data_IF_625850343907
#
_entry.id   IF_625850343907
#
_cell.length_a   1.000
_cell.length_b   1.000
_cell.length_c   1.000
_cell.angle_alpha   90.00
_cell.angle_beta   90.00
_cell.angle_gamma   90.00
#
_symmetry.space_group_name_H-M   'P 1'
#
loop_
_entity.id
_entity.type
_entity.pdbx_description
1 polymer ?
#
# COMPACT_ATOMS: atom_id res chain seq x y z
N UNK A 1 24.72 -0.72 0.23
CA UNK A 1 23.17 -0.66 -0.28
C UNK A 1 22.80 0.99 0.04
N UNK A 2 22.65 1.98 -1.07
CA UNK A 2 21.66 2.85 -0.99
C UNK A 2 20.43 2.81 -1.41
N UNK A 3 19.32 3.73 -0.29
CA UNK A 3 17.77 3.46 -0.41
C UNK A 3 17.36 5.14 -0.73
N UNK A 4 16.73 4.91 -1.73
CA UNK A 4 16.32 6.23 -2.49
C UNK A 4 14.19 6.04 -1.97
N UNK A 5 13.82 6.94 -2.24
CA UNK A 5 12.28 7.25 -1.84
C UNK A 5 11.58 8.11 -2.97
N UNK A 6 10.79 6.96 -4.15
CA UNK A 6 10.59 7.92 -5.15
C UNK A 6 9.30 7.74 -5.63
N UNK A 7 8.21 8.08 -6.11
CA UNK A 7 6.81 7.66 -6.74
C UNK A 7 7.06 6.39 -7.57
N UNK A 8 6.52 5.74 -7.41
CA UNK A 8 6.13 4.40 -8.12
C UNK A 8 6.47 4.28 -9.94
N UNK A 9 5.92 5.09 -10.87
CA UNK A 9 6.43 5.41 -12.63
C UNK A 9 7.74 5.63 -12.54
N UNK A 10 8.70 6.41 -11.21
CA UNK A 10 10.11 6.95 -11.40
C UNK A 10 11.01 5.53 -11.12
N UNK A 11 10.54 4.57 -10.00
CA UNK A 11 10.70 3.55 -9.36
C UNK A 11 11.03 2.51 -11.11
N UNK A 12 9.92 2.61 -11.55
CA UNK A 12 9.63 1.90 -12.35
C UNK A 12 11.19 1.96 -14.04
N UNK A 13 10.62 3.98 -14.38
CA UNK A 13 11.78 4.30 -14.78
C UNK A 13 13.39 4.04 -14.76
N UNK A 14 13.75 4.48 -13.40
CA UNK A 14 14.82 3.63 -12.41
C UNK A 14 15.56 2.54 -12.66
N UNK A 15 14.60 1.43 -12.79
CA UNK A 15 14.79 0.14 -12.98
C UNK A 15 15.26 0.02 -14.08
N UNK A 16 14.49 0.48 -15.39
CA UNK A 16 14.36 0.59 -16.94
C UNK A 16 15.70 0.51 -17.07
N UNK A 17 15.95 2.24 -16.66
CA UNK A 17 17.58 2.77 -17.52
C UNK A 17 19.01 2.37 -16.63
N UNK A 18 18.13 1.49 -15.22
CA UNK A 18 20.09 0.72 -14.69
C UNK A 18 20.22 1.38 -13.53
N UNK A 19 19.90 2.35 -13.58
CA UNK A 19 20.09 3.51 -12.18
C UNK A 19 19.74 2.64 -10.61
N UNK A 20 18.75 1.76 -11.01
CA UNK A 20 18.22 0.98 -9.94
C UNK A 20 18.58 -0.46 -10.26
N UNK A 21 19.01 -1.24 -9.57
CA UNK A 21 18.97 -3.22 -9.80
C UNK A 21 17.59 -3.21 -8.71
N UNK A 22 16.64 -2.55 -8.44
CA UNK A 22 15.93 -3.63 -7.34
C UNK A 22 14.83 -2.04 -6.95
N UNK A 23 13.49 -2.18 -7.17
CA UNK A 23 12.65 -1.55 -6.74
C UNK A 23 11.42 -1.93 -5.42
N UNK A 24 11.09 -1.82 -4.87
CA UNK A 24 9.79 -1.94 -3.88
C UNK A 24 8.70 -1.56 -4.29
N UNK A 25 7.71 -1.91 -4.55
CA UNK A 25 6.23 -0.73 -5.14
C UNK A 25 5.29 -1.90 -4.84
N UNK A 26 4.05 -1.20 -4.53
CA UNK A 26 3.07 -1.86 -4.27
C UNK A 26 2.42 -1.79 -5.70
N UNK A 27 1.14 -3.09 -5.67
CA UNK A 27 0.53 -3.87 -7.17
C UNK A 27 1.49 -3.45 -8.21
N UNK A 28 3.16 -4.73 -7.69
CA UNK A 28 4.14 -4.93 -8.70
C UNK A 28 3.25 -5.25 -10.19
N UNK A 29 3.61 -4.82 -11.47
CA UNK A 29 3.42 -4.98 -12.56
C UNK A 29 4.64 -4.99 -13.20
N UNK A 30 4.87 -6.72 -14.09
CA UNK A 30 5.70 -6.62 -15.15
C UNK A 30 5.25 -5.41 -16.18
N UNK A 31 5.83 -5.23 -16.78
CA UNK A 31 6.50 -4.28 -17.89
C UNK A 31 7.39 -4.66 -19.18
N UNK A 32 7.31 -4.08 -20.27
CA UNK A 32 8.73 -4.55 -21.03
C UNK A 32 9.82 -4.49 -20.21
N UNK A 33 11.18 -5.22 -20.71
CA UNK A 33 12.02 -5.08 -19.50
C UNK A 33 12.15 -4.99 -18.52
N UNK A 34 11.10 -5.51 -18.13
CA UNK A 34 10.57 -4.97 -16.52
C UNK A 34 9.93 -6.81 -15.67
N UNK A 35 10.91 -7.05 -15.13
CA UNK A 35 10.05 -8.39 -14.41
C UNK A 35 9.39 -7.71 -12.98
N UNK A 36 8.48 -7.94 -12.99
CA UNK A 36 7.82 -7.93 -11.16
C UNK A 36 7.48 -9.21 -10.13
N UNK A 37 7.96 -9.50 -9.19
CA UNK A 37 7.67 -10.29 -8.17
C UNK A 37 6.77 -10.01 -6.85
N UNK A 38 5.82 -10.55 -7.26
CA UNK A 38 4.97 -9.70 -5.77
C UNK A 38 5.44 -10.57 -4.09
N UNK A 39 5.98 -10.02 -3.30
CA UNK A 39 6.76 -10.81 -1.98
C UNK A 39 5.70 -10.91 -1.16
N UNK A 40 4.71 -9.99 -0.51
CA UNK A 40 4.24 -10.16 0.47
C UNK A 40 2.29 -9.47 0.27
N UNK A 41 1.45 -9.60 1.07
CA UNK A 41 0.68 -8.81 1.26
C UNK A 41 0.64 -8.59 2.61
N UNK A 42 -0.07 -6.87 2.00
CA UNK A 42 -0.21 -5.60 3.63
C UNK A 42 -1.80 -5.81 3.46
N UNK A 43 -2.22 -5.87 4.88
CA UNK A 43 -3.78 -5.50 5.15
C UNK A 43 -3.91 -3.83 5.43
N UNK A 44 -4.46 -3.81 4.49
CA UNK A 44 -5.34 -2.28 4.78
C UNK A 44 -6.66 -1.92 6.32
N UNK A 45 -6.44 -1.02 6.96
CA UNK A 45 -6.89 -0.87 7.61
C UNK A 45 -7.50 0.46 7.72
N UNK A 46 -9.17 0.44 8.18
CA UNK A 46 -9.85 2.10 8.63
C UNK A 46 -9.11 2.90 9.76
N UNK A 47 -8.29 3.66 9.42
CA UNK A 47 -8.01 4.59 10.38
C UNK A 47 -9.50 5.58 11.17
N UNK A 48 -9.22 5.94 12.13
CA UNK A 48 -9.90 7.38 12.60
C UNK A 48 -9.77 7.77 13.29
N UNK A 49 -9.99 9.42 14.16
CA UNK A 49 -9.41 9.71 15.54
C UNK A 49 -10.35 8.78 16.89
N UNK A 50 -9.97 8.99 17.92
CA UNK A 50 -10.47 8.13 18.94
C UNK A 50 -11.35 8.64 19.25
N UNK A 51 -12.81 8.32 19.66
CA UNK A 51 -14.34 8.52 20.03
C UNK A 51 -14.93 8.15 18.77
N UNK A 52 -14.43 8.33 17.41
CA UNK A 52 -15.17 8.39 15.73
C UNK A 52 -16.27 7.19 16.36
N UNK A 53 -17.25 7.40 15.77
CA UNK A 53 -18.32 6.18 15.85
C UNK A 53 -18.43 5.24 15.29
N UNK A 54 -16.94 5.03 13.88
CA UNK A 54 -16.63 3.65 13.72
C UNK A 54 -15.06 3.14 14.63
N UNK A 55 -14.77 3.39 15.37
CA UNK A 55 -14.44 3.16 16.88
C UNK A 55 -14.46 1.23 17.12
N UNK A 56 -13.89 0.29 16.98
CA UNK A 56 -14.20 -0.66 17.74
C UNK A 56 -13.57 -2.24 17.53
N UNK A 57 -13.75 -3.08 18.14
CA UNK A 57 -12.40 -4.20 18.21
C UNK A 57 -12.93 -5.05 16.61
N UNK A 58 -14.07 -5.43 16.53
CA UNK A 58 -14.98 -6.68 15.51
C UNK A 58 -14.41 -5.36 13.92
N UNK A 59 -14.26 -6.48 13.14
CA UNK A 59 -13.85 -6.03 11.76
C UNK A 59 -15.28 -4.99 10.87
N UNK A 60 -15.04 -3.69 10.64
CA UNK A 60 -15.62 -2.83 9.73
C UNK A 60 -16.22 -3.77 8.69
N UNK A 61 -17.91 -4.66 8.84
CA UNK A 61 -18.05 -3.90 7.13
C UNK A 61 -17.73 -2.66 6.60
N UNK A 62 -17.74 -2.50 5.56
CA UNK A 62 -17.68 -1.46 4.56
C UNK A 62 -19.09 -0.75 4.26
N UNK A 63 -19.98 -1.48 4.44
CA UNK A 63 -20.93 -0.77 4.08
C UNK A 63 -21.30 0.04 5.70
N UNK A 64 -20.99 0.09 6.40
CA UNK A 64 -20.81 1.27 7.66
C UNK A 64 -19.80 2.47 7.53
N UNK A 65 -19.13 2.30 5.93
CA UNK A 65 -18.41 3.56 5.44
C UNK A 65 -19.18 4.41 4.59
N UNK A 66 -20.77 3.92 4.62
CA UNK A 66 -21.96 4.80 3.82
C UNK A 66 -21.72 6.41 4.51
N UNK A 67 -21.57 7.39 3.57
CA UNK A 67 -21.78 8.65 3.80
C UNK A 67 -20.97 9.65 5.06
N UNK A 68 -19.48 8.50 5.52
CA UNK A 68 -18.58 9.05 6.08
C UNK A 68 -17.95 9.88 5.34
N UNK A 69 -17.67 11.44 5.96
CA UNK A 69 -16.20 12.20 5.96
C UNK A 69 -15.33 11.06 5.55
N UNK A 70 -14.26 11.36 4.21
CA UNK A 70 -13.43 10.45 4.02
C UNK A 70 -12.13 11.63 2.92
N UNK A 71 -10.75 11.00 4.10
CA UNK A 71 -9.82 11.20 3.53
C UNK A 71 -8.97 10.65 2.64
N UNK A 72 -8.84 10.76 1.15
CA UNK A 72 -8.45 9.77 0.22
C UNK A 72 -6.98 10.01 -0.11
N UNK A 73 -6.48 8.65 -0.57
CA UNK A 73 -5.63 9.12 -1.53
C UNK A 73 -5.75 9.72 -2.87
N UNK A 74 -4.67 10.32 -3.60
CA UNK A 74 -5.22 10.77 -5.15
C UNK A 74 -5.58 9.83 -5.84
N UNK A 75 -6.41 9.88 -6.68
CA UNK A 75 -7.37 8.63 -7.85
C UNK A 75 -6.20 8.10 -8.76
N UNK A 76 -5.11 8.55 -8.81
CA UNK A 76 -3.93 7.69 -10.09
C UNK A 76 -2.99 6.95 -8.90
N UNK A 77 -3.11 6.93 -7.45
CA UNK A 77 -2.10 6.20 -6.92
C UNK A 77 -3.22 4.57 -6.60
N UNK A 78 -2.41 3.43 -6.88
CA UNK A 78 -3.12 2.41 -6.87
C UNK A 78 -4.25 1.40 -6.21
N UNK A 79 -3.55 2.58 -4.55
CA UNK A 79 -4.33 1.77 -3.65
C UNK A 79 -5.61 2.61 -3.24
N UNK A 80 -5.29 3.43 -3.74
CA UNK A 80 -7.18 4.61 -4.23
C UNK A 80 -7.54 3.34 -5.08
N UNK A 81 -7.09 3.12 -6.29
CA UNK A 81 -8.33 2.85 -7.50
C UNK A 81 -8.56 1.13 -7.03
N UNK A 82 -8.08 0.69 -6.22
CA UNK A 82 -7.85 -1.09 -5.69
C UNK A 82 -9.46 -0.32 -3.97
N UNK A 83 -9.17 0.38 -3.29
CA UNK A 83 -10.42 1.33 -2.94
C UNK A 83 -11.71 1.45 -3.53
N UNK A 84 -11.54 1.97 -4.12
CA UNK A 84 -12.80 2.68 -5.04
C UNK A 84 -13.38 1.27 -5.69
N UNK A 85 -12.65 0.28 -6.24
CA UNK A 85 -13.48 -0.87 -6.95
C UNK A 85 -14.17 -1.92 -5.68
N UNK A 86 -13.91 -1.78 -4.35
CA UNK A 86 -14.13 -1.85 -3.42
C UNK A 86 -15.66 -1.65 -2.76
N UNK A 87 -15.39 -0.25 -2.60
CA UNK A 87 -16.47 0.70 -2.16
C UNK A 87 -17.57 0.33 -3.49
N UNK A 88 -17.24 0.76 -4.68
CA UNK A 88 -18.04 0.22 -5.64
C UNK A 88 -18.74 -0.79 -6.01
N UNK A 89 -18.49 -2.07 -5.53
CA UNK A 89 -18.96 -3.25 -5.58
C UNK A 89 -19.62 -3.40 -4.04
N UNK A 90 -19.31 -2.90 -3.07
CA UNK A 90 -20.00 -3.00 -1.87
C UNK A 90 -21.22 -1.53 -2.08
N UNK A 91 -21.35 -0.96 -2.75
CA UNK A 91 -22.32 -0.29 -3.31
C UNK A 91 -22.55 1.20 -2.39
N UNK A 92 -21.16 1.40 -1.69
CA UNK A 92 -21.01 2.29 -0.92
C UNK A 92 -20.39 3.69 -1.24
N UNK A 93 -20.89 4.60 -0.92
CA UNK A 93 -20.15 6.46 -1.26
C UNK A 93 -19.93 6.64 -0.02
N UNK A 94 -18.61 7.28 -0.25
CA UNK A 94 -18.26 8.07 0.92
C UNK A 94 -17.95 9.41 0.18
N UNK A 95 -17.94 10.22 1.63
CA UNK A 95 -17.96 11.70 1.47
C UNK A 95 -16.34 12.42 0.98
N UNK A 96 -15.53 12.35 0.13
CA UNK A 96 -14.30 12.56 0.11
C UNK A 96 -14.33 14.17 0.27
N UNK A 97 -13.65 14.38 1.44
CA UNK A 97 -13.19 15.93 2.36
C UNK A 97 -11.82 16.37 2.00
N UNK A 98 -10.99 15.82 1.60
CA UNK A 98 -9.51 15.35 0.90
C UNK A 98 -9.09 14.64 0.17
N UNK A 99 -7.93 14.90 -0.72
CA UNK A 99 -7.53 13.95 -1.57
C UNK A 99 -5.42 14.28 -1.87
N UNK A 100 -5.03 13.11 -0.88
CA UNK A 100 -3.62 13.85 -0.67
C UNK A 100 -2.73 12.76 -1.51
N UNK A 101 -1.38 13.28 -1.20
CA UNK A 101 -0.53 12.09 -2.44
C UNK A 101 0.16 11.03 -1.58
N UNK A 102 0.49 11.20 -0.64
CA UNK A 102 1.09 10.76 0.57
C UNK A 102 0.39 9.79 1.85
N UNK A 103 0.71 8.55 2.35
CA UNK A 103 -0.04 8.36 3.64
C UNK A 103 0.41 9.27 4.67
N UNK A 104 1.09 10.09 5.18
CA UNK A 104 1.85 10.56 6.38
C UNK A 104 0.73 12.08 6.63
N UNK A 105 0.35 12.44 4.95
CA UNK A 105 -0.67 13.75 4.64
C UNK A 105 -2.08 12.91 5.09
N UNK A 106 -2.22 12.16 4.85
CA UNK A 106 -3.92 11.66 4.90
C UNK A 106 -3.77 11.43 6.49
N UNK A 107 -2.79 10.85 6.83
CA UNK A 107 -2.80 10.29 8.42
C UNK A 107 -3.16 12.40 9.41
N UNK A 108 -2.46 12.87 9.34
CA UNK A 108 -2.67 14.10 9.64
C UNK A 108 -3.67 14.74 9.51
N UNK A 109 -4.36 14.98 8.27
CA UNK A 109 -5.49 15.66 8.42
C UNK A 109 -6.70 14.40 8.58
N UNK A 110 -6.88 13.17 8.71
CA UNK A 110 -7.51 12.39 9.60
C UNK A 110 -7.92 12.80 10.79
N UNK A 111 -6.92 13.12 11.10
CA UNK A 111 -6.94 14.05 13.20
C UNK A 111 -7.21 14.95 12.76
N UNK A 112 -6.80 15.75 11.66
CA UNK A 112 -7.63 16.98 12.13
C UNK A 112 -9.12 17.54 11.40
N UNK A 113 -9.29 16.91 10.32
CA UNK A 113 -10.80 16.91 10.02
C UNK A 113 -11.88 15.83 10.08
N UNK A 114 -11.70 15.43 11.71
CA UNK A 114 -12.45 14.29 12.30
C UNK A 114 -12.83 13.31 11.07
N UNK A 115 -12.41 12.99 10.06
CA UNK A 115 -12.92 12.15 9.40
C UNK A 115 -12.12 10.74 9.10
N UNK A 116 -12.39 9.74 8.43
CA UNK A 116 -12.08 8.54 8.41
C UNK A 116 -10.94 8.61 6.91
N UNK A 117 -10.50 6.88 7.06
CA UNK A 117 -9.31 6.49 5.55
C UNK A 117 -9.31 5.17 6.04
N UNK A 118 -8.56 4.98 4.80
CA UNK A 118 -8.39 3.53 4.58
C UNK A 118 -7.16 3.41 3.90
N UNK A 119 -5.96 2.88 4.94
CA UNK A 119 -4.65 2.86 4.70
C UNK A 119 -3.58 1.38 5.14
N UNK A 120 -2.36 1.61 5.11
CA UNK A 120 -1.71 0.27 5.17
C UNK A 120 -1.59 0.29 6.45
N UNK A 121 -1.80 -1.02 7.01
CA UNK A 121 -1.87 -1.40 8.58
C UNK A 121 0.19 -0.81 9.36
N UNK A 122 0.76 -1.14 8.25
CA UNK A 122 2.20 -0.75 9.15
C UNK A 122 2.45 0.82 9.05
N UNK A 123 1.52 1.80 8.14
CA UNK A 123 1.75 2.97 8.35
C UNK A 123 1.06 3.73 9.05
N UNK A 124 0.64 2.99 10.45
CA UNK A 124 -0.20 3.88 11.56
C UNK A 124 -0.32 3.73 12.68
N UNK A 125 1.04 2.17 12.74
CA UNK A 125 1.54 1.86 14.44
C UNK A 125 1.77 2.68 14.95
N UNK A 126 2.49 3.65 14.93
CA UNK A 126 3.56 4.57 15.84
C UNK A 126 2.06 5.47 16.26
N UNK A 127 0.80 5.93 15.32
CA UNK A 127 -0.08 7.03 16.13
C UNK A 127 -1.29 6.04 16.80
N UNK A 128 -1.11 4.99 16.30
CA UNK A 128 -1.79 3.76 17.21
C UNK A 128 -1.12 3.93 18.94
N UNK A 129 0.03 3.35 18.47
CA UNK A 129 0.18 3.12 19.81
C UNK A 129 0.61 4.47 20.97
N UNK A 130 0.73 5.82 20.05
CA UNK A 130 0.31 6.97 20.92
C UNK A 130 -0.88 7.46 21.61
N UNK A 131 -1.91 6.78 21.15
CA UNK A 131 -3.38 6.58 20.67
C UNK A 131 -4.03 8.15 20.19
N UNK A 132 -2.95 8.65 18.78
CA UNK A 132 -3.91 9.53 18.23
C UNK A 132 -4.89 9.29 17.14
N UNK A 133 -4.58 7.65 16.44
CA UNK A 133 -5.71 7.12 15.79
C UNK A 133 -5.85 5.58 16.46
N UNK A 134 -7.57 5.59 16.38
CA UNK A 134 -7.34 3.85 16.02
C UNK A 134 -7.02 3.54 14.78
N UNK A 135 -6.97 2.12 14.68
CA UNK A 135 -6.69 1.29 13.32
C UNK A 135 -7.74 0.12 13.51
N UNK A 136 -8.92 0.02 12.66
CA UNK A 136 -9.84 -0.71 12.56
C UNK A 136 -9.81 -1.81 11.30
N UNK A 137 -9.74 -3.24 11.58
CA UNK A 137 -9.62 -4.46 10.31
C UNK A 137 -11.21 -4.18 9.68
N UNK A 138 -10.63 -4.12 8.13
CA UNK A 138 -12.18 -4.66 7.39
C UNK A 138 -12.96 -5.70 7.09
N UNK A 139 -14.13 -6.08 7.29
CA UNK A 139 -14.56 -7.44 7.02
C UNK A 139 -14.62 -7.31 5.28
N UNK A 140 -13.55 -7.24 4.99
CA UNK A 140 -13.69 -7.63 3.54
C UNK A 140 -12.16 -8.64 3.42
N UNK A 141 -12.15 -9.97 2.59
CA UNK A 141 -10.99 -10.72 2.60
C UNK A 141 -10.11 -9.88 1.61
N UNK A 142 -10.23 -9.34 0.40
CA UNK A 142 -9.56 -8.72 -0.36
C UNK A 142 -9.10 -7.53 0.13
N UNK A 143 -9.25 -7.04 1.19
CA UNK A 143 -8.81 -5.55 1.74
C UNK A 143 -7.44 -5.54 2.17
N UNK A 144 -6.50 -6.50 0.96
CA UNK A 144 -4.83 -6.52 1.22
C UNK A 144 -4.52 -5.56 -0.21
N UNK A 145 -3.24 -5.18 0.06
CA UNK A 145 -2.13 -5.06 -0.95
C UNK A 145 -1.09 -5.69 -1.96
N UNK A 146 -0.92 -5.75 -2.23
CA UNK A 146 0.48 -6.83 -2.96
C UNK A 146 1.50 -5.81 -2.87
N UNK A 147 2.73 -5.98 -2.07
CA UNK A 147 4.10 -5.43 -2.01
C UNK A 147 4.99 -6.22 -2.91
N UNK A 148 5.68 -5.84 -3.72
CA UNK A 148 6.53 -6.58 -4.45
C UNK A 148 7.62 -6.05 -5.13
N UNK A 149 8.26 -6.96 -5.67
CA UNK A 149 9.84 -6.07 -6.11
C UNK A 149 9.69 -6.38 -7.46
N UNK A 150 10.51 -4.87 -8.73
CA UNK A 150 10.58 -5.13 -9.93
C UNK A 150 12.04 -4.54 -10.03
N UNK A 151 12.28 -5.75 -10.79
CA UNK A 151 13.76 -5.04 -11.78
C UNK A 151 13.92 -5.70 -13.19
N UNK A 152 15.15 -5.49 -13.63
CA UNK A 152 15.07 -5.49 -15.16
C UNK A 152 14.94 -7.27 -15.36
N UNK A 153 15.04 -7.04 -16.75
CA UNK A 153 14.79 -8.10 -17.56
C UNK A 153 15.71 -8.77 -18.90
N UNK A 154 16.75 -9.25 -18.88
CA UNK A 154 17.70 -10.18 -17.57
C UNK A 154 17.59 -9.84 -16.68
N UNK A 155 16.97 -10.60 -15.22
CA UNK A 155 17.43 -10.24 -13.92
C UNK A 155 18.92 -10.01 -13.75
N UNK A 156 19.71 -9.18 -13.10
CA UNK A 156 21.09 -8.75 -12.75
C UNK A 156 21.66 -9.83 -12.06
N UNK A 157 22.68 -10.89 -12.43
CA UNK A 157 23.06 -12.03 -11.17
C UNK A 157 23.66 -11.22 -10.69
N UNK A 158 23.58 -10.40 -9.35
CA UNK A 158 24.34 -9.50 -8.26
C UNK A 158 23.77 -10.37 -7.35
N UNK A 159 25.07 -11.06 -6.69
CA UNK A 159 24.87 -11.86 -5.46
C UNK A 159 24.28 -10.81 -4.03
N UNK A 160 24.30 -9.64 -3.71
CA UNK A 160 23.72 -8.86 -2.88
C UNK A 160 22.05 -8.74 -3.45
N UNK A 161 22.07 -8.64 -4.69
CA UNK A 161 20.40 -8.30 -4.86
C UNK A 161 19.86 -9.70 -5.03
N UNK A 162 20.02 -11.07 -5.06
CA UNK A 162 19.71 -11.67 -5.18
C UNK A 162 19.32 -12.31 -4.00
N UNK A 163 20.67 -12.10 -2.80
CA UNK A 163 20.32 -12.28 -1.24
C UNK A 163 19.26 -11.19 -0.33
N UNK A 164 18.98 -10.17 -1.52
CA UNK A 164 18.29 -9.66 -0.81
C UNK A 164 16.78 -9.82 -0.72
N UNK A 165 16.49 -9.90 -2.48
CA UNK A 165 15.25 -10.78 -2.86
C UNK A 165 15.07 -11.99 -1.90
N UNK A 166 15.81 -13.16 -1.34
CA UNK A 166 15.72 -14.08 -0.53
C UNK A 166 14.91 -13.57 0.89
N UNK A 167 15.29 -12.65 1.09
CA UNK A 167 14.78 -12.14 2.67
C UNK A 167 13.76 -11.41 2.46
N UNK A 168 12.96 -11.40 1.19
CA UNK A 168 11.71 -10.56 0.87
C UNK A 168 10.81 -11.70 0.59
N UNK A 169 10.79 -12.79 -0.39
CA UNK A 169 10.31 -14.01 -0.51
C UNK A 169 10.97 -15.01 -0.65
N UNK A 170 10.34 -16.29 -0.25
CA UNK A 170 11.20 -17.69 -0.50
C UNK A 170 11.45 -17.75 -2.07
N UNK A 171 9.60 -17.31 -2.65
CA UNK A 171 9.90 -17.42 -4.05
C UNK A 171 10.92 -17.00 -4.79
N UNK A 172 11.65 -15.81 -4.29
CA UNK A 172 12.34 -14.84 -5.07
C UNK A 172 13.66 -16.57 -4.80
N UNK A 173 13.83 -17.18 -4.51
CA UNK A 173 14.81 -18.36 -4.59
C UNK A 173 14.85 -19.32 -6.22
N UNK A 174 13.11 -19.48 -6.12
CA UNK A 174 13.06 -20.25 -7.63
C UNK A 174 13.45 -19.31 -9.46
N UNK A 175 13.52 -18.08 -8.92
CA UNK A 175 13.70 -16.69 -10.03
C UNK A 175 14.91 -17.08 -10.03
N UNK A 176 15.98 -17.05 -9.40
CA UNK A 176 17.42 -16.70 -9.59
C UNK A 176 18.20 -17.93 -10.61
N UNK A 177 18.38 -17.67 -11.80
CA UNK A 177 19.13 -18.65 -12.66
C UNK A 177 19.65 -19.63 -12.33
N UNK A 178 19.67 -20.95 -12.14
CA UNK A 178 20.75 -21.81 -11.91
C UNK A 178 22.18 -21.81 -12.42
N UNK A 179 23.60 -21.46 -11.67
CA UNK A 179 24.83 -20.71 -12.25
C UNK A 179 25.00 -22.14 -12.96
#
# INVERSE_FOLDING_TARGET
MTVDYRKAEEIYDSVADGRCDLGLVAYPKGRQGIRAITCWHEKLVLIAPPGHRLCGRKPLPLSELKGERFVGLSRDIPTRQHLDKHLKRAGVKVKFVAELENIETVKAAVEAEQAVSIVPESSVRQEVKQGRLIAREIAAEKMRRPMGAVTRRPMPAKAPLLEFLSLLTPRAKALIPAA
#
